data_IF_307268741599
#
_entry.id   IF_307268741599
#
_cell.length_a   1.000
_cell.length_b   1.000
_cell.length_c   1.000
_cell.angle_alpha   90.00
_cell.angle_beta   90.00
_cell.angle_gamma   90.00
#
_symmetry.space_group_name_H-M   'P 1'
#
loop_
_entity.id
_entity.type
_entity.pdbx_description
1 polymer ?
#
# COMPACT_ATOMS: atom_id res chain seq x y z
N UNK A 1 21.29 -17.72 -6.22
CA UNK A 1 20.07 -16.54 -5.45
C UNK A 1 18.74 -16.79 -5.01
N UNK A 2 18.87 -16.38 -3.85
CA UNK A 2 17.52 -16.95 -3.41
C UNK A 2 16.16 -16.51 -4.03
N UNK A 3 15.20 -17.13 -4.19
CA UNK A 3 14.36 -16.93 -5.24
C UNK A 3 13.54 -15.85 -3.70
N UNK A 4 13.52 -14.80 -3.96
CA UNK A 4 12.16 -13.70 -2.87
C UNK A 4 10.70 -14.38 -3.53
N UNK A 5 10.11 -14.61 -2.28
CA UNK A 5 8.67 -15.26 -2.89
C UNK A 5 7.86 -13.55 -2.92
N UNK A 6 7.03 -13.74 -4.17
CA UNK A 6 6.78 -12.28 -4.23
C UNK A 6 5.19 -12.11 -3.23
N UNK A 7 4.66 -12.37 -2.53
CA UNK A 7 3.74 -12.83 -1.58
C UNK A 7 4.81 -11.91 -0.05
N UNK A 8 5.62 -12.93 0.20
CA UNK A 8 6.40 -12.18 1.14
C UNK A 8 7.20 -10.40 0.70
N UNK A 9 7.47 -10.16 -0.63
CA UNK A 9 7.68 -8.86 -0.78
C UNK A 9 6.65 -7.78 -1.55
N UNK A 10 4.74 -8.24 -1.45
CA UNK A 10 4.23 -7.67 -1.35
C UNK A 10 4.08 -7.17 0.34
N UNK A 11 3.84 -8.08 1.12
CA UNK A 11 3.64 -7.51 2.34
C UNK A 11 4.57 -6.72 3.08
N UNK A 12 5.93 -7.04 2.51
CA UNK A 12 6.97 -6.02 3.27
C UNK A 12 6.73 -4.52 2.58
N UNK A 13 6.21 -4.35 1.28
CA UNK A 13 6.10 -3.31 0.55
C UNK A 13 5.00 -2.46 1.14
N UNK A 14 3.73 -3.02 1.27
CA UNK A 14 2.71 -2.41 2.22
C UNK A 14 2.89 -2.54 3.51
N UNK A 15 3.73 -2.77 4.30
CA UNK A 15 4.49 -2.77 5.76
C UNK A 15 5.21 -1.75 6.15
N UNK A 16 5.53 -1.07 5.14
CA UNK A 16 6.48 0.27 4.74
C UNK A 16 5.51 1.22 4.22
N UNK A 17 4.67 1.01 3.38
CA UNK A 17 3.27 2.21 3.36
C UNK A 17 2.59 2.77 4.43
N UNK A 18 2.60 1.35 5.12
CA UNK A 18 1.83 1.74 6.66
C UNK A 18 2.40 2.11 7.68
N UNK A 19 3.98 2.03 7.72
CA UNK A 19 4.99 2.31 8.40
C UNK A 19 5.31 3.95 8.62
N UNK A 20 5.27 4.14 7.35
CA UNK A 20 5.69 5.62 6.69
C UNK A 20 4.77 6.30 5.77
N UNK A 21 3.73 7.06 6.39
CA UNK A 21 2.71 7.73 5.73
C UNK A 21 3.04 9.06 5.27
N UNK A 22 4.13 9.25 5.70
CA UNK A 22 4.64 10.89 5.04
C UNK A 22 5.66 10.87 3.74
N UNK A 23 5.59 9.34 2.56
CA UNK A 23 6.63 8.94 1.72
C UNK A 23 5.88 10.28 0.82
N UNK A 24 6.62 10.43 -0.05
CA UNK A 24 6.04 11.83 -1.20
C UNK A 24 6.67 11.38 -2.56
N UNK A 25 7.83 10.57 -2.56
CA UNK A 25 8.40 10.29 -3.92
C UNK A 25 8.28 8.79 -3.90
N UNK A 26 8.24 8.48 -4.90
CA UNK A 26 8.41 6.71 -5.66
C UNK A 26 9.00 6.66 -6.25
N UNK A 27 10.26 5.95 -6.78
CA UNK A 27 11.29 5.92 -7.86
C UNK A 27 11.48 4.15 -7.98
N UNK A 28 12.13 3.86 -9.68
CA UNK A 28 12.55 2.68 -9.44
C UNK A 28 14.26 2.33 -9.32
N UNK A 29 14.76 1.76 -8.85
CA UNK A 29 16.22 1.78 -9.01
C UNK A 29 16.74 0.51 -8.87
N UNK A 30 17.80 0.62 -9.96
CA UNK A 30 18.69 -0.16 -10.28
C UNK A 30 19.08 -1.34 -9.66
N UNK A 31 19.46 -2.53 -9.29
CA UNK A 31 20.30 -2.99 -8.09
C UNK A 31 21.84 -2.76 -8.01
N UNK A 32 22.58 -2.59 -8.47
CA UNK A 32 23.70 -1.68 -8.54
C UNK A 32 23.72 -0.42 -8.08
N UNK A 33 23.06 0.24 -7.88
CA UNK A 33 22.82 1.87 -7.10
C UNK A 33 22.28 1.83 -5.68
N UNK A 34 22.03 0.72 -5.19
CA UNK A 34 21.45 0.27 -3.61
C UNK A 34 22.62 0.75 -2.96
N UNK A 35 24.13 0.25 -3.44
CA UNK A 35 25.22 0.86 -2.28
C UNK A 35 25.48 2.29 -2.32
N UNK A 36 25.49 2.64 -3.60
CA UNK A 36 25.62 4.13 -3.75
C UNK A 36 24.89 5.09 -3.17
N UNK A 37 23.19 4.80 -3.15
CA UNK A 37 22.71 5.38 -2.44
C UNK A 37 22.49 5.37 -0.62
N UNK A 38 23.17 4.37 -0.02
CA UNK A 38 23.27 4.02 1.43
C UNK A 38 24.61 4.96 1.34
N UNK A 39 25.95 4.84 1.01
CA UNK A 39 26.74 5.95 0.84
C UNK A 39 26.36 7.09 0.90
N UNK A 40 25.85 7.52 0.14
CA UNK A 40 25.47 9.16 -0.14
C UNK A 40 24.52 9.80 0.77
N UNK A 41 23.51 8.61 1.06
CA UNK A 41 22.67 8.65 2.32
C UNK A 41 23.06 8.73 3.88
N UNK A 42 24.57 9.66 4.00
CA UNK A 42 25.40 9.39 5.20
C UNK A 42 25.78 8.28 5.94
N UNK A 43 26.29 7.24 5.40
CA UNK A 43 26.79 5.86 6.09
C UNK A 43 26.63 6.06 6.94
N UNK A 44 25.85 5.73 7.79
CA UNK A 44 26.09 5.37 9.12
C UNK A 44 24.36 4.27 9.44
N UNK A 45 25.14 2.94 10.04
CA UNK A 45 24.22 1.74 10.28
C UNK A 45 22.91 2.11 11.49
N UNK A 46 21.59 2.84 10.97
CA UNK A 46 20.76 2.16 11.70
C UNK A 46 19.67 1.48 11.23
N UNK A 47 20.56 0.11 11.52
CA UNK A 47 19.83 -0.94 11.77
C UNK A 47 18.71 -0.70 13.09
N UNK A 48 17.51 -0.07 12.84
CA UNK A 48 16.54 -0.14 14.10
C UNK A 48 15.68 0.27 12.96
N UNK A 49 14.63 -0.30 12.71
CA UNK A 49 13.70 -1.51 13.24
C UNK A 49 13.70 -2.68 12.73
N UNK A 50 13.68 -3.92 13.37
CA UNK A 50 13.85 -4.98 12.70
C UNK A 50 14.76 -6.08 14.40
N UNK A 51 14.11 -6.33 15.17
CA UNK A 51 14.30 -7.24 15.85
C UNK A 51 14.94 -6.80 17.43
N UNK A 52 14.13 -6.31 18.38
CA UNK A 52 14.76 -6.43 19.78
C UNK A 52 15.07 -7.87 20.50
N UNK A 53 16.06 -8.08 19.94
CA UNK A 53 16.05 -9.69 21.51
C UNK A 53 18.09 -9.56 21.00
N UNK A 54 17.77 -9.33 22.67
CA UNK A 54 19.12 -9.95 23.22
C UNK A 54 20.39 -9.85 23.30
N UNK A 55 21.55 -9.13 23.39
CA UNK A 55 22.73 -9.53 24.34
C UNK A 55 23.94 -9.48 24.08
N UNK A 56 25.02 -8.65 24.69
CA UNK A 56 26.11 -8.24 24.35
C UNK A 56 27.48 -9.71 24.06
N UNK A 57 28.26 -9.34 23.86
CA UNK A 57 29.82 -9.42 23.63
C UNK A 57 30.84 -9.12 22.39
N UNK A 58 31.77 -8.92 22.98
CA UNK A 58 33.03 -7.55 21.57
C UNK A 58 33.77 -8.87 20.97
N UNK A 59 33.58 -9.11 19.58
CA UNK A 59 35.27 -9.40 18.85
C UNK A 59 35.05 -8.75 17.34
N UNK A 60 35.75 -7.87 17.67
CA UNK A 60 36.17 -7.45 16.29
C UNK A 60 36.90 -8.32 15.10
N UNK A 61 36.28 -8.57 14.22
CA UNK A 61 35.88 -9.62 12.80
C UNK A 61 35.75 -9.05 11.92
N UNK A 62 36.38 -8.60 10.53
CA UNK A 62 35.93 -8.57 9.27
C UNK A 62 34.33 -9.29 8.88
N UNK A 63 33.79 -8.20 9.20
CA UNK A 63 32.36 -8.32 8.48
C UNK A 63 32.13 -8.08 7.20
N UNK A 64 32.35 -9.08 6.41
CA UNK A 64 31.32 -8.84 5.10
C UNK A 64 30.25 -8.91 5.83
N UNK A 65 29.39 -7.94 5.87
CA UNK A 65 27.71 -7.71 6.33
C UNK A 65 26.82 -8.90 5.14
N UNK A 66 26.44 -9.63 6.08
CA UNK A 66 25.38 -10.37 4.88
C UNK A 66 24.21 -9.63 4.92
N UNK A 67 24.42 -8.72 3.92
CA UNK A 67 23.29 -8.08 3.39
C UNK A 67 22.21 -8.17 3.53
N UNK A 68 21.14 -7.64 4.21
CA UNK A 68 19.52 -8.76 4.70
C UNK A 68 19.26 -8.11 2.91
N UNK A 69 18.53 -9.23 2.29
CA UNK A 69 18.41 -8.95 1.14
C UNK A 69 16.90 -7.91 0.98
N UNK A 70 16.07 -7.62 1.97
CA UNK A 70 15.35 -6.61 2.11
C UNK A 70 16.07 -5.09 1.96
N UNK A 71 17.36 -5.18 2.32
CA UNK A 71 18.42 -3.41 2.01
C UNK A 71 18.61 -3.84 0.55
N UNK A 72 18.44 -4.50 -0.36
CA UNK A 72 18.40 -4.63 -1.99
C UNK A 72 17.05 -5.03 -2.79
N UNK A 73 16.35 -4.49 -2.02
CA UNK A 73 14.86 -4.98 -2.60
C UNK A 73 14.26 -3.52 -2.29
N UNK A 74 14.06 -2.79 -1.01
CA UNK A 74 13.31 -1.73 -1.02
C UNK A 74 14.57 -0.64 -0.32
N UNK A 75 14.53 0.28 -0.86
CA UNK A 75 15.32 1.47 -0.35
C UNK A 75 14.50 2.76 0.12
N UNK A 76 14.19 3.41 1.89
CA UNK A 76 13.54 4.13 1.97
C UNK A 76 14.09 5.48 3.12
N UNK A 77 13.96 6.43 2.55
CA UNK A 77 14.88 7.15 3.29
C UNK A 77 14.45 8.49 2.81
N UNK A 78 14.02 9.67 4.30
CA UNK A 78 14.16 11.06 3.42
C UNK A 78 12.44 11.13 2.47
N UNK A 79 11.88 10.31 3.22
CA UNK A 79 10.45 10.48 2.56
C UNK A 79 9.90 9.77 1.07
N UNK A 80 11.33 9.40 0.56
CA UNK A 80 11.60 8.36 -0.76
C UNK A 80 11.52 6.98 -0.67
N UNK A 81 10.78 6.35 -1.51
CA UNK A 81 10.54 5.07 -1.72
C UNK A 81 11.03 4.69 -3.22
N UNK A 82 12.22 3.90 -3.13
CA UNK A 82 13.03 3.17 -3.88
C UNK A 82 12.63 1.68 -3.97
N UNK A 83 12.12 1.10 -5.15
CA UNK A 83 11.49 -0.45 -5.54
C UNK A 83 12.76 -0.67 -6.57
N UNK A 84 13.29 -1.99 -5.84
CA UNK A 84 14.49 -2.30 -7.00
C UNK A 84 13.68 -3.47 -8.12
N UNK A 85 14.08 -2.33 -9.76
CA UNK A 85 13.29 -3.31 -11.04
C UNK A 85 13.81 -4.64 -10.53
N UNK A 86 14.33 -5.27 -10.28
CA UNK A 86 14.31 -6.70 -10.42
C UNK A 86 13.41 -7.16 -9.92
N UNK A 87 12.63 -6.64 -9.00
CA UNK A 87 11.12 -7.21 -8.36
C UNK A 87 10.41 -6.61 -8.79
N UNK A 88 10.21 -5.69 -10.11
CA UNK A 88 9.20 -4.93 -10.05
C UNK A 88 7.81 -5.89 -10.47
N UNK A 89 8.46 -7.18 -11.88
CA UNK A 89 7.17 -7.58 -12.27
C UNK A 89 6.78 -8.48 -11.66
N UNK A 90 7.31 -9.57 -10.82
CA UNK A 90 6.91 -10.38 -9.51
C UNK A 90 6.05 -9.52 -8.38
N UNK A 91 6.46 -7.91 -8.16
CA UNK A 91 5.78 -7.48 -7.02
C UNK A 91 3.88 -6.99 -7.43
N UNK A 92 4.05 -6.54 -9.15
CA UNK A 92 3.04 -6.17 -9.96
C UNK A 92 2.44 -7.05 -9.92
N UNK A 93 3.00 -8.55 -10.05
CA UNK A 93 1.73 -9.63 -10.68
C UNK A 93 0.78 -10.28 -9.32
N UNK A 94 1.53 -9.91 -8.14
CA UNK A 94 1.09 -10.66 -6.84
C UNK A 94 0.70 -9.29 -6.34
N UNK A 95 1.09 -8.13 -6.42
CA UNK A 95 -0.18 -7.11 -6.26
C UNK A 95 -1.65 -6.75 -6.90
N UNK A 96 -1.39 -7.22 -8.28
CA UNK A 96 -2.68 -7.50 -8.46
C UNK A 96 -3.29 -8.49 -8.91
N UNK A 97 -2.98 -9.84 -8.19
CA UNK A 97 -3.57 -10.95 -8.08
C UNK A 97 -4.36 -10.97 -6.57
N UNK A 98 -3.77 -10.18 -5.13
CA UNK A 98 -3.95 -10.18 -4.21
C UNK A 98 -5.13 -9.19 -4.23
N UNK A 99 -4.92 -7.87 -4.95
CA UNK A 99 -5.84 -6.79 -5.24
C UNK A 99 -7.08 -7.48 -6.20
N UNK A 100 -7.61 -8.39 -6.86
CA UNK A 100 -8.42 -8.68 -7.67
C UNK A 100 -9.38 -9.90 -6.15
N UNK A 101 -8.74 -10.30 -6.01
CA UNK A 101 -8.88 -11.45 -4.98
C UNK A 101 -10.03 -10.79 -3.64
N UNK A 102 -9.05 -9.33 -3.18
CA UNK A 102 -9.86 -8.92 -2.41
C UNK A 102 -11.01 -8.24 -3.04
N UNK A 103 -10.89 -7.07 -4.18
CA UNK A 103 -11.99 -6.84 -5.09
C UNK A 103 -13.31 -7.79 -5.33
N UNK A 104 -12.84 -9.09 -5.26
CA UNK A 104 -14.00 -10.50 -5.40
C UNK A 104 -14.96 -10.20 -4.46
N UNK A 105 -14.58 -10.55 -3.01
CA UNK A 105 -14.65 -10.64 -2.07
C UNK A 105 -15.40 -9.63 -1.39
N UNK A 106 -15.09 -8.47 -2.11
CA UNK A 106 -16.22 -7.01 -1.57
C UNK A 106 -17.12 -7.22 -2.30
N UNK A 107 -17.06 -7.33 -3.89
CA UNK A 107 -18.29 -7.45 -4.11
C UNK A 107 -19.35 -8.75 -3.93
N UNK A 108 -18.79 -9.82 -3.31
CA UNK A 108 -19.99 -10.62 -2.60
C UNK A 108 -20.24 -10.28 -1.53
N UNK A 109 -19.81 -9.42 -0.21
CA UNK A 109 -19.90 -9.34 0.88
C UNK A 109 -21.05 -7.84 0.63
N UNK A 110 -21.08 -7.07 -0.58
CA UNK A 110 -22.03 -6.10 -1.26
C UNK A 110 -23.56 -6.65 -1.55
N UNK A 111 -22.99 -7.91 -2.12
CA UNK A 111 -24.22 -8.59 -2.91
C UNK A 111 -25.36 -9.40 -2.14
N UNK A 112 -24.13 -9.67 -0.95
CA UNK A 112 -25.13 -10.25 0.34
C UNK A 112 -26.17 -9.55 1.16
N UNK A 113 -25.56 -8.22 1.62
CA UNK A 113 -26.06 -6.93 2.21
C UNK A 113 -27.22 -6.85 1.56
N UNK A 114 -27.54 -6.43 0.34
CA UNK A 114 -28.44 -6.25 -0.47
C UNK A 114 -30.03 -6.90 -0.56
N UNK A 115 -29.40 -8.50 -0.68
CA UNK A 115 -30.47 -9.35 0.32
C UNK A 115 -30.75 -10.08 1.20
N UNK A 116 -30.10 -9.50 2.59
CA UNK A 116 -30.76 -9.50 3.52
C UNK A 116 -31.88 -8.93 4.03
N UNK A 117 -31.60 -7.48 3.48
CA UNK A 117 -32.97 -6.31 4.01
C UNK A 117 -34.34 -7.06 3.18
N UNK A 118 -34.49 -8.23 2.46
CA UNK A 118 -35.34 -8.86 2.42
C UNK A 118 -36.05 -9.85 3.24
N UNK A 119 -34.81 -10.61 4.07
CA UNK A 119 -35.29 -11.45 4.84
C UNK A 119 -35.32 -11.05 6.36
N UNK A 120 -36.24 -10.25 6.45
CA UNK A 120 -35.85 -10.15 8.41
C UNK A 120 -35.64 -11.62 9.59
N UNK A 121 -34.31 -11.53 9.45
CA UNK A 121 -34.17 -12.70 10.65
C UNK A 121 -33.21 -12.02 11.38
N UNK A 122 -33.68 -11.57 12.99
CA UNK A 122 -33.22 -10.24 13.70
C UNK A 122 -32.05 -11.28 14.38
N UNK A 123 -30.45 -11.23 14.52
CA UNK A 123 -29.48 -11.49 15.74
C UNK A 123 -28.30 -10.99 16.01
N UNK A 124 -28.63 -9.64 16.85
CA UNK A 124 -27.66 -8.45 16.94
C UNK A 124 -26.58 -8.95 16.80
N UNK A 125 -25.76 -10.67 17.20
CA UNK A 125 -24.60 -10.69 17.01
C UNK A 125 -24.33 -11.06 15.73
N UNK A 126 -25.20 -11.48 14.82
CA UNK A 126 -25.26 -11.55 13.23
C UNK A 126 -24.61 -10.16 12.25
N UNK A 127 -25.02 -9.38 12.96
CA UNK A 127 -25.03 -8.03 12.29
C UNK A 127 -23.71 -7.00 12.31
N UNK A 128 -23.24 -7.61 14.19
CA UNK A 128 -22.03 -6.98 14.09
C UNK A 128 -20.69 -7.60 13.39
N UNK A 129 -20.75 -8.98 13.31
CA UNK A 129 -19.86 -9.82 13.00
C UNK A 129 -19.91 -9.31 11.25
N UNK A 130 -21.18 -9.20 10.75
CA UNK A 130 -21.09 -9.22 8.89
C UNK A 130 -20.53 -7.89 8.77
N UNK A 131 -20.31 -6.67 9.92
CA UNK A 131 -20.34 -5.16 9.69
C UNK A 131 -18.79 -5.42 9.84
N UNK A 132 -18.03 -5.96 10.66
CA UNK A 132 -16.65 -6.04 11.28
C UNK A 132 -15.71 -6.81 9.44
N UNK A 133 -16.79 -8.07 9.42
CA UNK A 133 -16.11 -8.57 8.28
C UNK A 133 -16.26 -7.71 6.99
N UNK A 134 -16.97 -7.02 6.83
CA UNK A 134 -16.52 -6.02 5.53
C UNK A 134 -15.89 -4.66 5.90
N UNK A 135 -15.86 -4.58 6.81
CA UNK A 135 -14.86 -2.92 7.26
C UNK A 135 -13.27 -3.96 6.80
N UNK A 136 -13.52 -5.42 7.44
CA UNK A 136 -11.92 -5.98 6.63
C UNK A 136 -11.69 -5.95 5.43
N UNK A 137 -12.16 -6.31 4.97
CA UNK A 137 -12.76 -6.83 3.74
C UNK A 137 -12.35 -5.51 2.35
N UNK A 138 -12.91 -4.27 3.28
CA UNK A 138 -12.59 -2.38 2.47
C UNK A 138 -11.45 -2.77 2.62
N UNK A 139 -11.16 -2.32 3.88
CA UNK A 139 -9.30 -2.15 4.15
C UNK A 139 -8.56 -3.44 3.50
N UNK A 140 -8.98 -4.14 3.12
CA UNK A 140 -7.99 -4.89 2.17
C UNK A 140 -8.02 -4.10 0.68
N UNK A 141 -9.20 -4.11 0.19
CA UNK A 141 -8.90 -3.86 -0.86
C UNK A 141 -7.93 -1.96 -0.98
N UNK A 142 -8.60 -1.20 0.42
CA UNK A 142 -7.79 -0.54 0.09
C UNK A 142 -6.27 -0.47 0.60
N UNK A 143 -5.27 -1.41 1.04
CA UNK A 143 -4.34 -1.60 1.20
C UNK A 143 -3.79 -2.31 -0.14
N UNK A 144 -4.13 -3.11 -0.68
CA UNK A 144 -3.62 -3.79 -1.83
C UNK A 144 -3.65 -2.93 -2.84
N UNK A 145 -4.96 -1.99 -3.16
CA UNK A 145 -5.12 -1.17 -4.23
C UNK A 145 -3.46 -0.33 -3.86
N UNK A 146 -3.56 0.66 -2.52
CA UNK A 146 -2.75 1.55 -2.95
C UNK A 146 -0.98 0.76 -3.51
N UNK A 147 -0.45 -0.82 -2.80
CA UNK A 147 0.32 -0.94 -3.01
C UNK A 147 0.73 -0.76 -5.03
N UNK A 148 -0.54 -1.79 -5.52
CA UNK A 148 -1.08 -1.89 -7.12
C UNK A 148 -0.56 -0.21 -7.88
N UNK A 149 -1.14 0.58 -6.95
CA UNK A 149 -1.00 1.95 -7.77
C UNK A 149 -0.08 2.83 -7.87
N UNK A 150 1.02 2.41 -6.97
CA UNK A 150 2.14 2.59 -6.77
C UNK A 150 3.22 1.92 -7.96
N UNK A 151 3.07 0.61 -8.35
CA UNK A 151 3.91 -0.12 -9.63
C UNK A 151 2.56 0.19 -10.95
N UNK A 152 1.48 0.73 -10.88
CA UNK A 152 0.89 0.46 -12.22
C UNK A 152 -0.54 1.94 -12.02
N UNK A 153 -0.05 2.71 -11.99
CA UNK A 153 -0.77 4.20 -11.98
C UNK A 153 -2.46 4.24 -12.68
N UNK A 154 -2.35 3.53 -13.66
CA UNK A 154 -3.19 4.12 -14.91
C UNK A 154 -4.28 2.62 -14.65
N UNK A 155 -3.92 1.82 -13.84
CA UNK A 155 -4.95 1.03 -13.66
C UNK A 155 -6.26 1.06 -13.09
N UNK A 156 -6.97 1.98 -14.04
CA UNK A 156 -8.49 2.36 -13.67
C UNK A 156 -9.40 1.73 -13.03
N UNK A 157 -9.54 0.64 -12.79
CA UNK A 157 -10.55 -0.96 -12.49
C UNK A 157 -9.93 -0.47 -10.77
N UNK A 158 -8.32 -0.31 -10.32
CA UNK A 158 -8.29 -0.20 -8.89
C UNK A 158 -8.51 1.16 -8.62
N UNK A 159 -8.68 2.33 -8.99
CA UNK A 159 -9.29 3.63 -8.87
C UNK A 159 -10.60 3.88 -8.74
N UNK A 160 -11.47 3.14 -10.17
CA UNK A 160 -12.97 3.35 -9.35
C UNK A 160 -13.39 1.81 -8.15
N UNK A 161 -12.58 1.19 -7.76
CA UNK A 161 -12.24 -0.12 -6.57
C UNK A 161 -12.48 0.98 -5.15
N UNK A 162 -11.24 2.08 -5.18
CA UNK A 162 -11.51 2.79 -4.05
C UNK A 162 -12.50 3.48 -4.19
N UNK A 163 -12.87 4.36 -4.86
CA UNK A 163 -13.78 5.14 -5.19
C UNK A 163 -15.22 4.41 -4.73
N UNK A 164 -15.66 3.26 -5.00
CA UNK A 164 -16.94 2.51 -4.77
C UNK A 164 -16.08 2.08 -3.09
N UNK A 165 -15.17 1.78 -2.43
CA UNK A 165 -15.36 1.36 -1.06
C UNK A 165 -15.32 2.81 -0.60
N UNK A 166 -14.73 4.27 -0.82
CA UNK A 166 -15.17 5.58 -0.29
C UNK A 166 -16.79 6.01 0.01
N UNK A 167 -17.13 6.00 -1.13
CA UNK A 167 -19.29 6.46 -1.31
C UNK A 167 -19.45 5.25 -0.25
N UNK A 168 -19.29 4.54 0.35
CA UNK A 168 -19.89 3.46 1.20
C UNK A 168 -19.51 4.16 2.82
N UNK A 169 -18.31 5.08 3.26
CA UNK A 169 -18.19 5.33 4.20
C UNK A 169 -18.40 6.88 4.54
N UNK A 170 -18.69 7.28 5.91
CA UNK A 170 -18.64 8.33 6.12
C UNK A 170 -17.53 8.93 7.09
N UNK A 171 -16.28 8.36 7.01
CA UNK A 171 -15.22 8.43 7.45
C UNK A 171 -14.37 9.42 7.22
N UNK A 172 -13.83 10.63 7.46
CA UNK A 172 -13.01 11.93 7.03
C UNK A 172 -11.68 11.80 7.22
N UNK A 173 -11.17 10.59 7.91
CA UNK A 173 -9.80 10.61 7.70
C UNK A 173 -9.04 9.86 6.01
N UNK A 174 -10.27 8.58 5.84
CA UNK A 174 -9.92 8.35 4.69
C UNK A 174 -9.72 8.72 3.24
N UNK A 175 -10.36 10.18 3.30
CA UNK A 175 -10.26 11.27 2.00
C UNK A 175 -9.27 11.78 1.89
N UNK A 176 -8.50 12.41 3.79
CA UNK A 176 -6.87 12.67 3.67
C UNK A 176 -6.23 11.51 3.02
N UNK A 177 -6.40 10.19 3.66
CA UNK A 177 -5.65 9.35 3.19
C UNK A 177 -5.72 9.19 1.52
N UNK A 178 -6.75 9.32 0.81
CA UNK A 178 -6.96 8.67 -0.87
C UNK A 178 -6.30 10.65 -1.43
N UNK A 179 -6.22 11.78 -0.49
CA UNK A 179 -5.87 12.67 -1.22
C UNK A 179 -4.12 12.71 -1.43
N UNK A 180 -4.07 11.90 -0.08
CA UNK A 180 -2.41 12.00 -0.27
C UNK A 180 -1.72 11.07 -1.19
N UNK A 181 -2.46 9.77 -1.43
CA UNK A 181 -2.17 8.61 -2.25
C UNK A 181 -2.24 9.22 -3.92
N UNK A 182 -3.24 10.36 -4.03
CA UNK A 182 -3.40 10.66 -5.19
C UNK A 182 -2.31 11.55 -5.46
N UNK A 183 -1.48 12.13 -4.71
CA UNK A 183 -0.54 13.18 -4.58
C UNK A 183 0.71 12.62 -5.02
N UNK A 184 1.17 11.36 -4.43
CA UNK A 184 2.19 11.01 -4.48
C UNK A 184 2.02 10.06 -5.71
N UNK A 185 0.81 9.74 -6.22
CA UNK A 185 1.42 8.62 -7.50
C UNK A 185 1.52 10.31 -8.31
N UNK A 186 0.45 11.42 -8.37
CA UNK A 186 1.13 12.45 -9.41
C UNK A 186 2.70 13.34 -9.06
N UNK A 187 3.37 12.83 -8.39
CA UNK A 187 4.84 13.36 -8.09
C UNK A 187 5.47 12.65 -8.95
N UNK A 188 5.27 10.97 -8.78
CA UNK A 188 6.02 9.91 -10.29
C UNK A 188 5.08 10.38 -11.51
N UNK A 189 4.33 10.35 -11.65
CA UNK A 189 3.14 10.42 -13.07
C UNK A 189 2.64 11.27 -13.26
N UNK A 190 2.98 12.66 -13.61
CA UNK A 190 1.96 14.21 -13.63
C UNK A 190 1.64 13.67 -15.07
N UNK A 191 1.27 12.60 -16.12
CA UNK A 191 0.77 13.02 -17.37
C UNK A 191 -0.50 11.41 -16.91
N UNK A 192 -0.52 10.96 -16.11
CA UNK A 192 -1.41 9.71 -16.11
C UNK A 192 -2.95 10.54 -15.91
N UNK A 193 -3.94 10.38 -17.02
CA UNK A 193 -4.97 10.97 -17.47
C UNK A 193 -5.97 10.67 -15.69
N UNK A 194 -6.18 9.15 -15.48
CA UNK A 194 -6.31 8.22 -14.25
C UNK A 194 -6.40 8.98 -13.18
N UNK A 195 -4.90 9.72 -12.67
CA UNK A 195 -4.44 10.15 -11.64
C UNK A 195 -5.10 11.03 -11.25
N UNK A 196 -5.10 12.36 -12.55
CA UNK A 196 -6.04 13.84 -12.64
C UNK A 196 -7.23 13.73 -12.65
N UNK A 197 -7.82 12.68 -13.06
CA UNK A 197 -9.20 12.37 -13.19
C UNK A 197 -9.47 11.86 -11.72
N UNK A 198 -9.06 11.31 -10.99
CA UNK A 198 -9.58 11.02 -9.47
C UNK A 198 -9.42 12.06 -8.63
N UNK A 199 -8.08 12.97 -8.56
CA UNK A 199 -7.55 13.79 -7.58
C UNK A 199 -8.98 15.25 -8.10
N UNK A 200 -9.12 15.58 -9.07
CA UNK A 200 -10.23 16.63 -9.68
C UNK A 200 -11.48 15.62 -9.09
N UNK A 201 -11.94 14.17 -9.30
CA UNK A 201 -12.91 13.60 -8.52
C UNK A 201 -13.26 14.00 -7.04
N UNK A 202 -12.00 13.67 -5.86
CA UNK A 202 -12.08 13.92 -5.17
C UNK A 202 -12.32 15.40 -4.47
N UNK A 203 -11.54 16.28 -5.48
CA UNK A 203 -11.95 17.34 -5.14
C UNK A 203 -13.21 18.36 -4.82
N UNK A 204 -13.82 18.09 -6.22
CA UNK A 204 -15.27 18.17 -6.01
C UNK A 204 -16.30 17.63 -5.29
N UNK A 205 -16.15 16.42 -4.72
CA UNK A 205 -16.65 15.69 -3.38
C UNK A 205 -16.55 16.47 -2.10
N UNK A 206 -15.31 16.94 -2.23
CA UNK A 206 -15.50 18.08 -0.85
C UNK A 206 -15.56 19.36 -0.91
N UNK A 207 -16.23 19.75 -1.94
CA UNK A 207 -17.38 20.77 -2.37
C UNK A 207 -18.27 20.57 -2.66
N UNK A 208 -19.16 19.60 -2.16
CA UNK A 208 -20.20 19.02 -2.01
C UNK A 208 -20.37 18.83 -0.72
N UNK A 209 -19.71 18.72 0.06
CA UNK A 209 -20.03 17.74 1.68
C UNK A 209 -20.29 19.98 2.39
N UNK A 210 -19.28 20.30 2.06
CA UNK A 210 -18.85 22.12 2.44
C UNK A 210 -19.81 22.74 2.04
N UNK A 211 -20.93 22.61 1.21
CA UNK A 211 -21.87 23.34 0.83
C UNK A 211 -23.60 23.27 1.75
N UNK A 212 -23.21 22.81 2.82
CA UNK A 212 -24.76 22.00 3.67
C UNK A 212 -24.07 22.87 5.19
#
# INVERSE_FOLDING_TARGET
>A
MTQLNPLDLLNQLEDILDSYPLIDEVGFIHPSQFVTLNEEAGGSLLSSVGTMLQSEDRVLGSRVSKVNPSETVFWCRDHKLGISTQVLLPLYNMAKQTFMAALERYKMHSNLSVKKDEYGSDSMSSWYASSLDVLEVESEVMKHSRALLLLSCDFGTVWNSRKLVLSNKQHSQIFVDELLLSALVLSYAPKSECSWSHSTGASMEKLSYLNL
#
